data_IF_662727066969
#
_entry.id   IF_662727066969
#
_cell.length_a   1.000
_cell.length_b   1.000
_cell.length_c   1.000
_cell.angle_alpha   90.00
_cell.angle_beta   90.00
_cell.angle_gamma   90.00
#
_symmetry.space_group_name_H-M   'P 1'
#
loop_
_entity.id
_entity.type
_entity.pdbx_description
1 polymer ?
#
# COMPACT_ATOMS: atom_id res chain seq x y z
N UNK A 1 7.06 -11.41 2.12
CA UNK A 1 6.87 -10.41 3.10
C UNK A 1 5.73 -9.47 2.38
N UNK A 2 4.74 -8.68 3.01
CA UNK A 2 3.74 -7.80 2.15
C UNK A 2 3.53 -6.45 2.58
N UNK A 3 3.78 -5.52 1.76
CA UNK A 3 3.65 -4.35 2.37
C UNK A 3 2.44 -3.62 1.81
N UNK A 4 2.12 -2.58 2.73
CA UNK A 4 0.85 -1.50 2.46
C UNK A 4 1.17 -0.42 1.78
N UNK A 5 0.67 -0.07 0.55
CA UNK A 5 1.19 1.22 -0.13
C UNK A 5 0.16 2.34 -0.34
N UNK A 6 0.21 3.05 0.03
CA UNK A 6 -0.79 4.02 -0.35
C UNK A 6 -0.24 5.02 -1.45
N UNK A 7 -1.11 4.81 -2.94
CA UNK A 7 -0.76 5.34 -3.91
C UNK A 7 -1.67 6.48 -4.33
N UNK A 8 -1.32 7.62 -4.94
CA UNK A 8 -1.57 8.67 -5.27
C UNK A 8 -1.69 9.28 -6.86
N UNK A 9 -2.61 9.47 -7.62
CA UNK A 9 -2.19 10.40 -8.79
C UNK A 9 -2.41 11.75 -8.71
N UNK A 10 -1.69 12.46 -9.72
CA UNK A 10 -1.19 13.96 -9.26
C UNK A 10 -2.12 14.66 -10.44
N UNK A 11 -2.53 15.38 -10.22
CA UNK A 11 -3.51 16.66 -11.56
C UNK A 11 -2.33 16.44 -13.02
N UNK A 12 -1.40 16.95 -12.60
CA UNK A 12 -0.19 16.80 -13.39
C UNK A 12 0.21 15.44 -14.24
N UNK A 13 -0.51 14.31 -13.59
CA UNK A 13 -0.17 13.18 -14.33
C UNK A 13 0.83 12.22 -13.67
N UNK A 14 1.41 12.60 -12.53
CA UNK A 14 2.62 11.95 -11.79
C UNK A 14 1.39 10.99 -10.80
N UNK A 15 2.34 10.11 -10.39
CA UNK A 15 2.26 8.90 -9.27
C UNK A 15 2.63 8.92 -8.22
N UNK A 16 2.10 9.43 -7.11
CA UNK A 16 2.87 9.59 -5.80
C UNK A 16 2.60 8.13 -4.71
N UNK A 17 3.98 7.35 -4.26
CA UNK A 17 3.11 6.47 -3.66
C UNK A 17 4.50 6.13 -2.43
N UNK A 18 4.04 5.59 -1.08
CA UNK A 18 5.07 5.65 0.07
C UNK A 18 3.96 4.23 0.55
N UNK A 19 5.07 3.87 1.67
CA UNK A 19 4.71 2.53 2.09
C UNK A 19 3.94 2.82 3.71
N UNK A 20 2.82 2.54 4.08
CA UNK A 20 2.03 2.43 5.03
C UNK A 20 2.75 1.42 6.45
N UNK A 21 2.87 2.35 7.12
CA UNK A 21 3.31 1.26 8.28
C UNK A 21 4.75 0.58 8.35
N UNK A 22 4.67 -0.89 9.05
CA UNK A 22 5.49 -1.78 8.60
C UNK A 22 5.23 -2.70 7.93
N UNK A 23 6.64 -3.57 7.52
CA UNK A 23 6.41 -4.58 6.90
C UNK A 23 5.85 -5.76 7.16
N UNK A 24 4.75 -6.60 6.74
CA UNK A 24 4.06 -7.33 7.39
C UNK A 24 4.38 -8.95 6.77
N UNK A 25 4.21 -9.65 7.86
CA UNK A 25 5.10 -11.26 7.52
C UNK A 25 4.10 -12.20 6.92
N UNK A 26 2.56 -11.89 6.97
CA UNK A 26 1.57 -12.63 6.40
C UNK A 26 0.26 -11.25 5.41
N UNK A 27 -0.31 -12.38 4.67
CA UNK A 27 -1.44 -10.92 4.04
C UNK A 27 -2.33 -10.96 4.73
N UNK A 28 -2.65 -11.68 5.99
CA UNK A 28 -3.88 -11.54 6.58
C UNK A 28 -3.64 -10.16 7.48
N UNK A 29 -2.08 -10.21 8.02
CA UNK A 29 -1.95 -8.83 8.78
C UNK A 29 -1.59 -7.18 7.87
N UNK A 30 -1.59 -7.42 6.69
CA UNK A 30 -1.53 -6.80 5.63
C UNK A 30 -3.15 -5.75 5.18
N UNK A 31 -3.85 -7.19 5.42
CA UNK A 31 -4.94 -6.67 4.99
C UNK A 31 -5.96 -6.11 6.03
N UNK A 32 -5.56 -6.30 7.24
CA UNK A 32 -6.03 -5.63 8.56
C UNK A 32 -5.39 -4.52 8.55
N UNK A 33 -4.67 -3.97 8.44
CA UNK A 33 -4.04 -3.16 8.13
C UNK A 33 -4.41 -2.32 7.09
N UNK A 34 -4.98 -2.58 5.98
CA UNK A 34 -5.34 -1.89 4.70
C UNK A 34 -6.32 -1.43 4.86
N UNK A 35 -7.63 -1.93 5.64
CA UNK A 35 -8.67 -1.65 6.47
C UNK A 35 -8.83 -0.52 6.98
N UNK A 36 -7.53 -0.53 7.98
CA UNK A 36 -7.37 0.82 9.18
C UNK A 36 -6.78 1.96 8.00
N UNK A 37 -6.29 1.41 6.27
CA UNK A 37 -5.94 2.70 6.41
C UNK A 37 -6.27 3.41 5.08
N UNK A 38 -8.15 2.52 4.95
CA UNK A 38 -8.59 2.99 4.19
C UNK A 38 -9.17 4.34 4.84
N UNK A 39 -8.92 4.88 5.59
CA UNK A 39 -9.14 6.51 6.03
C UNK A 39 -8.43 7.15 5.41
N UNK A 40 -7.07 6.86 4.85
CA UNK A 40 -6.24 7.59 4.33
C UNK A 40 -6.66 8.32 3.06
N UNK A 41 -7.42 7.38 2.18
CA UNK A 41 -7.83 7.41 1.00
C UNK A 41 -9.04 8.61 0.81
N UNK A 42 -8.68 9.80 0.94
CA UNK A 42 -9.84 10.99 0.86
C UNK A 42 -10.23 11.40 -0.52
N UNK A 43 -10.01 10.78 -1.96
CA UNK A 43 -10.22 11.03 -2.81
C UNK A 43 -10.57 9.93 -3.64
N UNK A 44 -11.27 10.17 -5.13
CA UNK A 44 -11.16 9.30 -5.76
C UNK A 44 -9.26 8.62 -6.57
N UNK A 45 -9.12 9.31 -6.57
CA UNK A 45 -7.43 9.53 -6.91
C UNK A 45 -6.83 8.83 -6.44
N UNK A 46 -6.86 8.32 -4.73
CA UNK A 46 -6.11 7.54 -3.91
C UNK A 46 -6.19 6.00 -3.70
N UNK A 47 -5.50 5.64 -3.32
CA UNK A 47 -5.85 3.73 -3.07
C UNK A 47 -4.71 3.08 -2.36
N UNK A 48 -5.33 2.52 -1.19
CA UNK A 48 -4.25 1.82 -0.77
C UNK A 48 -4.23 -0.01 -1.10
N UNK A 49 -3.18 -0.60 -1.11
CA UNK A 49 -3.09 -2.21 -1.89
C UNK A 49 -1.80 -2.79 -1.23
N UNK A 50 -1.93 -4.38 -0.53
CA UNK A 50 -1.07 -4.90 -0.47
C UNK A 50 -0.20 -5.16 -1.54
N UNK A 51 0.84 -5.29 -1.39
CA UNK A 51 2.02 -6.01 -2.33
C UNK A 51 2.51 -6.82 -1.45
N UNK A 52 3.05 -8.15 -2.38
CA UNK A 52 3.60 -9.36 -2.05
C UNK A 52 5.08 -9.08 -2.43
N UNK A 53 6.08 -8.75 -1.83
CA UNK A 53 7.42 -8.97 -1.89
C UNK A 53 8.58 -10.20 -2.41
N UNK A 54 8.81 -10.77 -2.87
CA UNK A 54 9.35 -12.40 -2.94
C UNK A 54 10.89 -11.80 -2.94
N UNK A 55 11.63 -12.50 -2.13
CA UNK A 55 12.50 -12.40 -2.27
C UNK A 55 13.44 -13.03 -3.18
N UNK A 56 14.43 -12.81 -4.61
CA UNK A 56 14.85 -13.68 -5.18
C UNK A 56 16.02 -14.56 -4.82
N UNK A 57 16.41 -15.48 -4.57
CA UNK A 57 17.51 -16.00 -4.37
C UNK A 57 18.35 -16.28 -5.49
N UNK A 58 19.98 -15.97 -5.56
CA UNK A 58 20.45 -16.23 -6.42
C UNK A 58 21.37 -17.42 -6.08
#
# INVERSE_FOLDING_TARGET
MWFLVWIAFTTGGGLEYYQVGNVHTSKDACLAEKSKAKTLVTAATQAVHCFEAVREKK
#
